data_IF_981058313737
#
_entry.id   IF_981058313737
#
_cell.length_a   1.000
_cell.length_b   1.000
_cell.length_c   1.000
_cell.angle_alpha   90.00
_cell.angle_beta   90.00
_cell.angle_gamma   90.00
#
_symmetry.space_group_name_H-M   'P 1'
#
loop_
_entity.id
_entity.type
_entity.pdbx_description
1 polymer ?
#
# COMPACT_ATOMS: atom_id res chain seq x y z
N UNK A 1 3.15 17.69 -6.74
CA UNK A 1 1.80 17.40 -6.56
C UNK A 1 1.18 16.20 -7.41
N UNK A 2 0.60 15.33 -6.80
CA UNK A 2 -0.06 14.14 -7.64
C UNK A 2 -0.87 14.67 -8.54
N UNK A 3 -1.46 13.51 -9.74
CA UNK A 3 -2.17 13.97 -10.68
C UNK A 3 -3.29 12.49 -10.34
N UNK A 4 -4.34 13.06 -9.86
CA UNK A 4 -5.99 12.50 -9.48
C UNK A 4 -6.95 12.97 -10.51
N UNK A 5 -7.45 12.05 -10.62
CA UNK A 5 -9.54 12.70 -11.06
C UNK A 5 -9.70 12.63 -10.08
N UNK A 6 -10.63 13.82 -9.93
CA UNK A 6 -11.69 14.03 -8.73
C UNK A 6 -13.07 13.32 -9.43
N UNK A 7 -13.78 13.17 -7.79
CA UNK A 7 -15.30 12.48 -7.63
C UNK A 7 -15.65 13.34 -6.70
N UNK A 8 -16.79 13.27 -6.56
CA UNK A 8 -17.79 14.12 -5.90
C UNK A 8 -18.88 13.03 -5.24
N UNK A 9 -19.42 13.34 -3.87
CA UNK A 9 -20.68 13.40 -3.20
C UNK A 9 -21.83 12.75 -4.37
N UNK A 10 -21.92 13.82 -5.66
CA UNK A 10 -22.87 13.79 -6.33
C UNK A 10 -23.42 12.83 -7.27
N UNK A 11 -24.72 12.49 -7.05
CA UNK A 11 -24.77 11.23 -8.02
C UNK A 11 -24.70 11.70 -9.46
N UNK A 12 -23.85 10.42 -9.98
CA UNK A 12 -23.52 10.40 -11.35
C UNK A 12 -22.04 11.33 -11.14
N UNK A 13 -21.52 11.53 -10.54
CA UNK A 13 -20.02 11.99 -10.24
C UNK A 13 -19.63 10.99 -9.55
N UNK A 14 -19.53 9.87 -8.75
CA UNK A 14 -19.04 9.47 -7.73
C UNK A 14 -18.45 8.57 -8.26
N UNK A 15 -17.03 8.19 -7.39
CA UNK A 15 -16.20 7.19 -7.49
C UNK A 15 -16.87 5.63 -8.16
N UNK A 16 -16.50 4.92 -8.88
CA UNK A 16 -17.60 4.18 -9.97
C UNK A 16 -17.16 2.71 -8.35
N UNK A 17 -15.80 2.46 -8.17
CA UNK A 17 -15.51 1.84 -7.28
C UNK A 17 -16.84 2.07 -6.25
N UNK A 18 -17.34 3.01 -5.82
CA UNK A 18 -18.14 2.87 -4.79
C UNK A 18 -19.84 2.50 -5.04
N UNK A 19 -20.09 2.24 -6.50
CA UNK A 19 -20.91 1.97 -6.92
C UNK A 19 -21.13 0.54 -6.98
N UNK A 20 -19.74 0.30 -7.79
CA UNK A 20 -19.69 -1.51 -7.25
C UNK A 20 -20.01 -1.66 -6.41
N UNK A 21 -19.65 -1.44 -5.19
CA UNK A 21 -19.52 -1.94 -3.56
C UNK A 21 -20.93 -1.90 -3.35
N UNK A 22 -21.82 -0.58 -3.35
CA UNK A 22 -22.92 -0.80 -3.02
C UNK A 22 -23.80 -1.37 -4.02
N UNK A 23 -23.76 -1.92 -5.09
CA UNK A 23 -24.56 -2.67 -5.42
C UNK A 23 -24.52 -4.47 -5.37
N UNK A 24 -23.05 -4.56 -4.58
CA UNK A 24 -22.96 -5.99 -4.33
C UNK A 24 -22.70 -5.95 -2.81
N UNK A 25 -23.37 -5.05 -1.72
CA UNK A 25 -23.96 -5.34 -0.25
C UNK A 25 -22.65 -4.95 0.35
N UNK A 26 -21.74 -4.02 -0.01
CA UNK A 26 -20.24 -4.14 0.81
C UNK A 26 -18.82 -4.89 0.37
N UNK A 27 -17.92 -4.24 0.95
CA UNK A 27 -16.90 -4.61 0.93
C UNK A 27 -16.05 -6.34 1.60
N UNK A 28 -17.44 -6.64 2.29
CA UNK A 28 -17.39 -8.14 3.10
C UNK A 28 -17.37 -8.78 1.37
N UNK A 29 -17.89 -8.94 1.12
CA UNK A 29 -18.32 -9.71 -0.11
C UNK A 29 -17.16 -10.00 -1.42
N UNK A 30 -16.31 -9.04 -1.34
CA UNK A 30 -15.77 -9.33 -2.91
C UNK A 30 -14.16 -9.06 -2.10
N UNK A 31 -13.54 -8.51 -1.17
CA UNK A 31 -12.48 -7.66 -0.94
C UNK A 31 -11.74 -7.93 0.71
N UNK A 32 -10.99 -9.12 0.73
CA UNK A 32 -10.17 -9.26 2.01
C UNK A 32 -9.57 -8.55 1.78
N UNK A 33 -8.63 -8.33 2.81
CA UNK A 33 -6.62 -8.40 2.97
C UNK A 33 -6.41 -9.29 2.86
N UNK A 34 -5.24 -9.02 1.66
CA UNK A 34 -4.45 -10.28 1.48
C UNK A 34 -3.85 -10.14 2.59
N UNK A 35 -2.86 -11.86 3.23
CA UNK A 35 -1.49 -11.52 4.22
C UNK A 35 -0.17 -11.08 3.32
N UNK A 36 -0.49 -10.86 2.00
CA UNK A 36 0.96 -10.65 1.41
C UNK A 36 1.53 -9.01 1.37
N UNK A 37 -0.09 -8.38 1.61
CA UNK A 37 0.01 -6.71 1.94
C UNK A 37 -0.03 -6.42 3.62
N UNK A 38 -0.76 -7.16 4.07
CA UNK A 38 -1.41 -6.88 5.84
C UNK A 38 0.09 -7.35 6.80
N UNK A 39 0.67 -8.27 6.75
CA UNK A 39 2.01 -8.82 7.02
C UNK A 39 2.73 -7.83 7.07
N UNK A 40 3.10 -7.67 6.21
CA UNK A 40 4.43 -6.47 5.48
C UNK A 40 4.41 -4.99 6.70
N UNK A 41 3.09 -4.63 6.28
CA UNK A 41 2.48 -3.54 6.90
C UNK A 41 2.83 -3.19 8.21
N UNK A 42 2.00 -4.47 8.98
CA UNK A 42 1.79 -4.97 10.57
C UNK A 42 3.01 -5.12 10.93
N UNK A 43 4.53 -6.38 10.51
CA UNK A 43 5.75 -6.31 10.76
C UNK A 43 6.47 -4.45 10.92
N UNK A 44 5.88 -4.15 10.09
CA UNK A 44 6.53 -1.84 10.06
C UNK A 44 5.96 -1.41 11.03
N UNK A 45 4.43 -1.65 11.71
CA UNK A 45 3.81 -1.09 11.96
C UNK A 45 3.24 0.14 11.41
N UNK A 46 3.13 0.03 10.17
CA UNK A 46 2.57 1.02 9.43
C UNK A 46 1.39 1.89 9.17
N UNK A 47 1.58 2.98 9.77
CA UNK A 47 -0.23 3.66 10.07
C UNK A 47 -0.93 3.74 9.09
N UNK A 48 -0.92 3.48 7.57
CA UNK A 48 -1.57 3.41 6.59
C UNK A 48 -2.48 1.93 6.69
N UNK A 49 -2.18 1.42 7.47
CA UNK A 49 -3.16 -0.01 7.75
C UNK A 49 -4.55 0.07 8.19
N UNK A 50 -5.00 1.50 9.04
CA UNK A 50 -6.49 1.61 9.55
C UNK A 50 -7.18 2.45 8.27
N UNK A 51 -6.47 3.28 7.08
CA UNK A 51 -6.62 3.75 5.67
C UNK A 51 -7.18 2.55 4.80
N UNK A 52 -6.18 1.26 4.70
CA UNK A 52 -6.44 0.24 3.94
C UNK A 52 -7.53 -0.86 4.10
N UNK A 53 -7.80 -0.80 4.76
CA UNK A 53 -8.35 -2.04 5.50
C UNK A 53 -8.70 -2.14 6.90
N UNK A 54 -10.28 -2.12 6.98
CA UNK A 54 -11.09 -2.53 8.43
C UNK A 54 -10.83 -3.85 8.78
N UNK A 55 -10.77 -3.64 10.59
CA UNK A 55 -9.94 -4.93 10.91
C UNK A 55 -11.75 -5.69 11.36
N UNK A 56 -11.50 -6.79 11.53
CA UNK A 56 -12.44 -8.13 11.97
C UNK A 56 -13.58 -7.51 13.02
N UNK A 57 -14.28 -8.26 13.36
CA UNK A 57 -15.48 -7.81 14.41
C UNK A 57 -14.97 -7.48 16.04
N UNK A 58 -13.88 -7.92 16.24
CA UNK A 58 -13.41 -7.97 17.33
C UNK A 58 -12.18 -7.04 17.34
N UNK A 59 -12.13 -6.05 16.53
CA UNK A 59 -11.41 -5.38 16.27
C UNK A 59 -9.92 -5.68 15.68
N UNK A 60 -9.40 -6.65 15.35
CA UNK A 60 -8.10 -7.56 14.94
C UNK A 60 -7.78 -7.32 13.37
N UNK A 61 -6.67 -7.03 13.32
CA UNK A 61 -6.67 -7.16 11.45
C UNK A 61 -6.07 -8.67 11.05
N UNK A 62 -6.70 -8.80 10.62
CA UNK A 62 -6.70 -10.62 9.43
C UNK A 62 -6.61 -10.58 8.48
N UNK A 63 -5.59 -10.37 7.77
CA UNK A 63 -5.67 -11.00 6.31
C UNK A 63 -5.99 -13.03 5.70
N UNK A 64 -5.73 -12.77 4.27
CA UNK A 64 -6.20 -14.11 3.96
C UNK A 64 -5.36 -14.57 3.13
N UNK A 65 -4.94 -15.63 3.30
CA UNK A 65 -3.97 -16.27 2.74
C UNK A 65 -4.29 -16.67 1.45
N UNK A 66 -3.52 -17.40 0.66
CA UNK A 66 -4.30 -18.00 -0.84
C UNK A 66 -5.06 -18.82 -0.32
N UNK A 67 -6.54 -19.14 -1.41
CA UNK A 67 -7.71 -20.38 -0.99
C UNK A 67 -7.60 -20.45 0.46
N UNK A 68 -7.17 -19.47 1.34
CA UNK A 68 -7.92 -18.97 2.98
C UNK A 68 -8.85 -18.95 2.56
N UNK A 69 -10.05 -19.46 3.62
CA UNK A 69 -11.55 -19.14 3.87
C UNK A 69 -11.54 -18.11 4.44
N UNK A 70 -12.62 -16.80 4.48
CA UNK A 70 -12.99 -16.18 5.50
C UNK A 70 -13.24 -16.69 6.78
N UNK A 71 -12.89 -16.12 7.77
CA UNK A 71 -12.91 -16.84 8.86
C UNK A 71 -14.03 -15.56 9.92
N UNK A 72 -15.03 -16.37 10.57
CA UNK A 72 -15.93 -15.69 11.23
C UNK A 72 -16.13 -16.39 12.98
N UNK A 73 -16.66 -15.91 13.65
CA UNK A 73 -16.98 -16.05 15.13
C UNK A 73 -18.15 -17.11 15.17
N UNK A 74 -18.18 -17.46 15.83
CA UNK A 74 -19.84 -17.94 16.16
C UNK A 74 -21.36 -17.54 16.00
N UNK A 75 -21.39 -16.42 16.04
CA UNK A 75 -22.18 -15.44 15.70
C UNK A 75 -22.77 -15.19 14.43
N UNK A 76 -21.72 -15.37 13.23
CA UNK A 76 -20.91 -15.21 12.11
C UNK A 76 -20.85 -13.70 11.50
N UNK A 77 -20.26 -12.88 12.82
CA UNK A 77 -19.63 -11.97 12.62
C UNK A 77 -18.26 -11.59 12.26
N UNK A 78 -17.79 -11.06 10.80
CA UNK A 78 -16.63 -11.38 10.02
C UNK A 78 -15.31 -11.06 11.35
N UNK A 79 -14.79 -12.23 10.80
CA UNK A 79 -12.92 -12.05 11.76
C UNK A 79 -12.11 -11.29 10.81
N UNK A 80 -12.28 -11.63 9.26
CA UNK A 80 -11.36 -11.29 8.54
C UNK A 80 -11.34 -10.08 8.08
N UNK A 81 -10.24 -9.28 7.80
CA UNK A 81 -10.44 -8.03 7.74
C UNK A 81 -10.84 -7.67 5.81
N UNK A 82 -11.45 -6.77 5.86
CA UNK A 82 -11.67 -6.27 4.00
C UNK A 82 -11.02 -4.93 4.10
N UNK A 83 -11.31 -4.75 2.30
CA UNK A 83 -10.76 -3.37 2.08
C UNK A 83 -11.45 -2.21 2.54
N UNK A 84 -10.69 -1.23 3.38
CA UNK A 84 -11.62 0.24 4.20
C UNK A 84 -12.65 0.80 3.39
N UNK A 85 -13.54 0.78 3.65
CA UNK A 85 -14.64 1.61 3.11
C UNK A 85 -13.80 3.11 2.95
N UNK A 86 -13.48 3.61 3.60
CA UNK A 86 -12.46 5.34 3.51
C UNK A 86 -11.98 5.10 1.76
N UNK A 87 -11.25 3.76 1.09
CA UNK A 87 -10.56 3.72 -0.17
C UNK A 87 -11.71 3.76 -1.01
N UNK A 88 -13.15 3.15 -0.71
CA UNK A 88 -14.37 3.10 -1.80
C UNK A 88 -15.07 4.20 -1.80
N UNK A 89 -14.74 5.49 -0.73
CA UNK A 89 -16.00 6.44 -0.55
C UNK A 89 -16.27 6.61 -1.73
N UNK A 90 -17.40 7.86 -1.90
CA UNK A 90 -17.91 8.72 -3.16
C UNK A 90 -17.26 9.79 -3.96
N UNK A 91 -16.40 10.07 -2.87
CA UNK A 91 -15.29 11.29 -3.38
C UNK A 91 -14.15 10.57 -3.50
N UNK A 92 -13.99 9.39 -3.10
CA UNK A 92 -12.17 8.72 -3.51
C UNK A 92 -11.44 9.46 -4.91
N UNK A 93 -10.77 10.15 -4.80
CA UNK A 93 -10.13 10.53 -5.96
C UNK A 93 -9.39 9.23 -6.93
N UNK A 94 -9.43 9.14 -8.05
CA UNK A 94 -8.53 8.16 -8.39
C UNK A 94 -7.19 8.95 -9.02
N UNK A 95 -6.28 8.27 -8.37
CA UNK A 95 -5.08 8.45 -8.48
C UNK A 95 -4.25 7.63 -9.80
N UNK A 96 -4.14 8.66 -10.76
CA UNK A 96 -3.13 8.83 -12.01
C UNK A 96 -2.09 8.35 -11.85
N UNK A 97 -1.18 9.40 -11.09
CA UNK A 97 0.36 9.25 -10.61
C UNK A 97 0.51 10.12 -9.53
N UNK A 98 1.19 9.86 -9.00
CA UNK A 98 1.71 10.58 -7.68
C UNK A 98 3.18 10.79 -7.18
N UNK A 99 3.25 11.50 -6.69
CA UNK A 99 4.75 11.79 -6.01
C UNK A 99 4.84 11.51 -5.25
N UNK A 100 4.49 10.27 -4.64
CA UNK A 100 5.19 9.42 -3.60
C UNK A 100 5.82 8.71 -4.67
N UNK A 101 4.63 7.80 -5.52
CA UNK A 101 5.70 6.49 -6.51
C UNK A 101 6.75 7.07 -7.51
N UNK A 102 6.93 8.40 -7.55
CA UNK A 102 7.89 8.89 -8.41
C UNK A 102 9.32 8.88 -7.33
N UNK A 103 8.93 9.70 -6.54
CA UNK A 103 10.35 9.69 -5.49
C UNK A 103 10.97 8.31 -4.87
N UNK A 104 9.82 7.05 -4.83
CA UNK A 104 9.99 5.66 -4.72
C UNK A 104 11.01 5.26 -6.15
N UNK A 105 10.33 5.66 -7.07
CA UNK A 105 11.02 4.96 -8.62
C UNK A 105 12.69 5.72 -8.50
N UNK A 106 12.50 6.87 -8.17
CA UNK A 106 13.51 7.59 -7.96
C UNK A 106 14.60 7.25 -6.81
N UNK A 107 14.38 6.69 -6.15
CA UNK A 107 15.18 5.97 -4.70
C UNK A 107 15.58 4.80 -5.22
N UNK A 108 14.61 3.76 -6.09
CA UNK A 108 14.90 2.86 -6.42
C UNK A 108 16.16 3.13 -7.64
N UNK A 109 16.60 4.11 -8.76
CA UNK A 109 16.77 4.80 -9.90
C UNK A 109 18.62 4.85 -8.98
N UNK A 110 18.38 5.71 -7.95
CA UNK A 110 20.07 5.84 -6.87
C UNK A 110 20.39 4.25 -6.34
N UNK A 111 19.42 3.72 -6.08
CA UNK A 111 20.10 2.74 -5.54
C UNK A 111 20.82 1.43 -6.15
N UNK A 112 20.48 1.92 -7.37
CA UNK A 112 20.73 0.66 -8.45
C UNK A 112 21.91 1.56 -9.30
N UNK A 113 21.69 2.58 -9.35
CA UNK A 113 23.39 3.75 -10.49
C UNK A 113 22.19 3.29 -12.06
N UNK A 114 20.77 2.97 -11.94
CA UNK A 114 20.31 3.11 -13.17
C UNK A 114 20.10 4.75 -13.63
N UNK A 115 20.90 5.29 -14.72
CA UNK A 115 20.53 6.05 -14.65
C UNK A 115 21.71 6.94 -14.55
N UNK A 116 21.71 7.14 -13.67
CA UNK A 116 22.72 7.90 -12.43
C UNK A 116 23.78 7.06 -11.72
N UNK A 117 24.39 7.92 -11.22
CA UNK A 117 25.83 7.48 -10.07
C UNK A 117 25.11 6.30 -9.07
N UNK A 118 25.12 5.75 -8.63
CA UNK A 118 24.29 4.58 -7.53
C UNK A 118 24.77 5.93 -5.77
N UNK A 119 24.04 6.24 -5.58
CA UNK A 119 24.09 6.70 -4.35
C UNK A 119 22.50 6.08 -3.37
N UNK A 120 23.18 5.49 -2.10
CA UNK A 120 22.65 5.03 -1.19
C UNK A 120 22.15 6.55 -0.15
N UNK A 121 22.94 7.29 -0.04
CA UNK A 121 21.76 8.38 0.86
C UNK A 121 20.88 8.97 0.15
N UNK A 122 21.31 9.38 -1.26
CA UNK A 122 20.00 9.98 -1.86
C UNK A 122 19.12 9.33 -2.11
N UNK A 123 19.35 7.74 -2.12
CA UNK A 123 18.87 6.75 -2.57
C UNK A 123 17.16 6.64 -0.92
N UNK A 124 18.24 7.00 0.36
CA UNK A 124 17.35 6.66 1.59
C UNK A 124 16.66 8.21 1.65
N UNK A 125 16.99 9.36 1.62
CA UNK A 125 16.81 10.57 1.68
C UNK A 125 14.56 10.55 0.58
N UNK A 126 14.84 9.84 -0.43
CA UNK A 126 14.26 10.16 -1.66
C UNK A 126 12.43 8.71 -0.98
N UNK A 127 13.21 7.81 -0.56
CA UNK A 127 12.60 6.57 0.02
C UNK A 127 11.69 7.57 1.33
N UNK A 128 12.70 7.82 2.30
CA UNK A 128 11.83 8.25 3.48
C UNK A 128 10.64 9.49 3.13
N UNK A 129 11.12 9.96 2.69
CA UNK A 129 10.41 11.80 1.71
C UNK A 129 8.94 10.72 0.93
N UNK A 130 9.22 9.95 -0.17
CA UNK A 130 7.93 9.09 -0.92
C UNK A 130 7.27 8.21 0.43
N UNK A 131 7.27 7.92 1.67
CA UNK A 131 6.95 7.35 2.52
C UNK A 131 5.86 7.85 3.11
N UNK A 132 6.79 9.14 3.42
CA UNK A 132 5.89 10.66 4.36
C UNK A 132 4.31 11.16 2.96
N UNK A 133 5.11 11.44 1.94
CA UNK A 133 3.64 11.66 0.73
C UNK A 133 2.91 10.45 1.08
N UNK A 134 3.27 9.08 0.66
CA UNK A 134 2.44 8.46 1.07
C UNK A 134 1.09 8.47 1.94
N UNK A 135 1.50 8.41 3.27
CA UNK A 135 1.26 8.66 4.68
C UNK A 135 0.45 9.73 4.68
N UNK A 136 0.73 11.16 4.01
CA UNK A 136 0.36 11.85 4.16
C UNK A 136 -0.88 12.13 3.05
N UNK A 137 -0.75 11.40 2.48
CA UNK A 137 -2.34 11.59 1.09
C UNK A 137 -2.78 10.74 1.53
N UNK A 138 -2.80 9.66 2.54
CA UNK A 138 -4.17 8.84 3.38
C UNK A 138 -4.58 9.64 4.63
N UNK A 139 -4.49 10.56 4.75
CA UNK A 139 -4.61 11.47 6.23
C UNK A 139 -4.09 11.04 7.83
N UNK A 140 -3.02 10.42 7.82
CA UNK A 140 -2.02 9.86 8.54
C UNK A 140 -1.57 11.15 9.32
N UNK A 141 -1.90 10.94 10.80
CA UNK A 141 -1.36 12.47 11.21
C UNK A 141 0.56 12.69 11.59
N UNK A 142 0.92 13.89 11.56
CA UNK A 142 1.78 13.95 11.23
C UNK A 142 2.78 13.22 12.62
N UNK A 143 2.42 13.42 13.52
CA UNK A 143 3.04 12.55 14.84
C UNK A 143 3.77 10.78 14.58
N UNK A 144 2.61 10.43 13.83
CA UNK A 144 2.19 9.05 13.36
C UNK A 144 3.58 8.83 12.57
N UNK A 145 3.13 9.93 11.15
CA UNK A 145 4.61 9.87 10.15
C UNK A 145 6.01 9.63 10.41
N UNK A 146 5.82 10.94 11.53
CA UNK A 146 7.11 10.98 11.90
C UNK A 146 7.89 9.69 12.88
N UNK A 147 7.24 8.70 13.57
CA UNK A 147 7.36 7.50 14.39
C UNK A 147 7.38 6.63 13.42
N UNK A 148 6.54 6.45 12.39
CA UNK A 148 6.72 5.51 11.66
C UNK A 148 8.30 5.58 10.70
N UNK A 149 8.54 6.53 10.16
CA UNK A 149 9.60 6.88 9.03
C UNK A 149 10.84 6.75 10.01
N UNK A 150 10.47 7.06 11.10
CA UNK A 150 12.30 7.03 12.11
C UNK A 150 12.30 5.54 12.48
N UNK A 151 11.37 5.29 12.88
CA UNK A 151 11.34 3.13 12.90
C UNK A 151 11.61 2.70 11.71
N UNK A 152 11.76 2.97 10.59
CA UNK A 152 12.78 2.05 9.38
C UNK A 152 13.84 2.21 9.38
N UNK A 153 14.26 1.15 8.40
CA UNK A 153 15.70 1.17 8.23
C UNK A 153 16.43 1.99 7.67
N UNK A 154 17.52 2.18 7.66
CA UNK A 154 18.17 3.59 7.32
C UNK A 154 19.02 2.80 5.51
N UNK A 155 18.40 3.22 4.88
CA UNK A 155 18.97 2.63 3.63
C UNK A 155 20.52 2.06 3.70
N UNK A 156 21.05 3.36 3.73
CA UNK A 156 22.64 2.89 3.67
C UNK A 156 23.46 2.33 5.27
N UNK A 157 23.00 1.74 5.85
CA UNK A 157 23.26 0.86 6.55
C UNK A 157 23.08 -0.81 6.32
N UNK A 158 22.73 -0.83 5.12
CA UNK A 158 22.07 -1.99 4.23
C UNK A 158 22.87 -2.55 3.15
N UNK A 159 22.87 -3.40 2.71
CA UNK A 159 23.37 -4.34 1.24
C UNK A 159 22.31 -3.36 0.48
N UNK A 160 23.22 -3.12 -1.01
CA UNK A 160 22.26 -2.34 -1.99
C UNK A 160 21.00 -3.87 -2.34
N UNK A 161 20.91 -4.64 -2.06
CA UNK A 161 19.61 -5.86 -1.99
C UNK A 161 19.03 -5.72 -1.55
N UNK A 162 19.41 -5.75 0.42
CA UNK A 162 18.28 -5.28 1.48
C UNK A 162 17.84 -3.66 0.98
N UNK A 163 18.46 -3.13 0.41
CA UNK A 163 17.97 -1.59 0.37
C UNK A 163 16.84 -1.42 -0.56
N UNK A 164 17.01 -1.80 -1.90
CA UNK A 164 16.09 -2.25 -2.93
C UNK A 164 14.80 -2.94 -2.32
N UNK A 165 15.04 -4.17 -1.76
CA UNK A 165 13.69 -5.22 -0.99
C UNK A 165 12.43 -3.85 -0.16
N UNK A 166 13.69 -3.16 0.79
CA UNK A 166 12.77 -1.91 1.32
C UNK A 166 11.74 -1.11 0.52
N UNK A 167 12.70 -0.41 -0.58
CA UNK A 167 12.25 0.69 -1.62
C UNK A 167 10.78 -0.61 -2.25
N UNK A 168 11.13 -1.54 -2.92
CA UNK A 168 10.35 -2.57 -3.43
C UNK A 168 9.11 -2.84 -2.68
N UNK A 169 9.06 -2.69 -1.07
CA UNK A 169 8.24 -3.06 0.06
C UNK A 169 7.04 -1.72 -0.19
N UNK A 170 7.96 -0.42 -0.01
CA UNK A 170 7.11 0.42 0.26
C UNK A 170 6.19 1.14 -1.26
N UNK A 171 6.96 0.52 -2.32
CA UNK A 171 5.86 0.64 -4.00
C UNK A 171 4.99 -0.38 -4.06
N UNK A 172 5.18 -1.24 -3.59
CA UNK A 172 4.28 -2.60 -3.31
C UNK A 172 2.90 -1.95 -2.33
N UNK A 173 3.19 -1.62 -1.20
CA UNK A 173 2.54 -0.95 -0.05
C UNK A 173 1.26 0.33 -0.63
N UNK A 174 2.37 1.39 -1.02
CA UNK A 174 1.63 2.31 -1.88
C UNK A 174 0.89 1.98 -2.77
N UNK A 175 1.24 0.86 -3.88
CA UNK A 175 0.54 0.92 -5.03
C UNK A 175 -1.32 0.04 -4.72
N UNK A 176 -1.22 -0.23 -3.32
CA UNK A 176 -2.46 -0.91 -3.15
C UNK A 176 -3.71 -1.45 -3.52
N UNK A 177 -4.25 0.32 -4.09
CA UNK A 177 -5.21 0.60 -4.98
C UNK A 177 -4.97 1.16 -6.14
N UNK A 178 -4.22 0.77 -6.66
CA UNK A 178 -3.55 0.36 -8.15
C UNK A 178 -3.47 -0.63 -8.93
N UNK A 179 -4.13 -2.03 -8.78
CA UNK A 179 -3.93 -3.43 -9.12
C UNK A 179 -2.79 -3.27 -10.99
N UNK A 180 -3.11 -2.47 -11.61
CA UNK A 180 -2.53 -2.80 -12.48
C UNK A 180 -1.05 -1.92 -12.24
N UNK A 181 -0.69 -0.83 -11.90
CA UNK A 181 0.80 -0.37 -11.65
C UNK A 181 1.68 -1.37 -10.21
N UNK A 182 0.49 -1.90 -9.31
CA UNK A 182 1.33 -3.17 -8.87
C UNK A 182 1.58 -4.18 -9.65
N UNK A 183 1.19 -5.35 -10.15
CA UNK A 183 1.05 -6.43 -11.26
C UNK A 183 2.60 -5.74 -11.89
N UNK A 184 2.76 -4.69 -12.50
CA UNK A 184 3.91 -4.13 -13.37
C UNK A 184 5.09 -3.99 -12.31
N UNK A 185 4.48 -3.60 -10.95
CA UNK A 185 5.71 -3.73 -10.15
C UNK A 185 6.57 -4.60 -9.35
N UNK A 186 5.66 -5.87 -9.36
CA UNK A 186 5.69 -7.27 -8.96
C UNK A 186 6.41 -8.04 -10.38
N UNK A 187 6.33 -7.30 -11.37
CA UNK A 187 7.01 -8.18 -12.81
C UNK A 187 8.02 -7.62 -12.78
N UNK A 188 8.49 -6.09 -12.79
CA UNK A 188 9.30 -5.52 -12.82
C UNK A 188 10.64 -5.76 -12.22
N UNK A 189 10.33 -6.07 -10.60
CA UNK A 189 11.25 -5.87 -9.78
C UNK A 189 12.48 -7.10 -9.56
N UNK A 190 12.41 -8.49 -10.47
CA UNK A 190 12.62 -9.16 -11.22
C UNK A 190 13.34 -10.59 -10.12
N UNK A 191 14.67 -11.42 -10.57
CA UNK A 191 14.55 -12.31 -9.49
C UNK A 191 15.71 -11.35 -8.39
N UNK A 192 16.53 -10.41 -8.38
CA UNK A 192 17.43 -10.16 -7.70
C UNK A 192 16.35 -8.83 -6.50
N UNK A 193 15.64 -8.39 -6.98
CA UNK A 193 14.74 -7.47 -6.34
C UNK A 193 13.46 -7.70 -6.25
N UNK A 194 12.69 -8.74 -6.41
CA UNK A 194 11.57 -8.91 -6.35
C UNK A 194 11.32 -10.00 -4.96
N UNK A 195 11.15 -8.77 -4.47
CA UNK A 195 10.64 -8.96 -2.60
C UNK A 195 9.66 -9.17 -2.59
N UNK A 196 8.65 -8.88 -3.38
CA UNK A 196 7.30 -8.75 -3.14
C UNK A 196 6.86 -10.56 -3.35
N UNK A 197 6.48 -10.89 -2.44
CA UNK A 197 5.87 -12.28 -2.07
C UNK A 197 5.66 -12.80 -3.29
N UNK A 198 5.92 -13.80 -3.81
CA UNK A 198 5.72 -14.48 -5.03
C UNK A 198 4.26 -15.49 -5.28
N UNK A 199 3.45 -14.65 -5.77
CA UNK A 199 2.01 -15.37 -5.35
C UNK A 199 1.93 -17.04 -6.02
N UNK A 200 1.64 -17.57 -4.94
CA UNK A 200 1.50 -19.09 -5.18
C UNK A 200 0.43 -19.66 -5.72
N UNK A 201 0.34 -20.07 -7.22
CA UNK A 201 -1.22 -20.80 -7.89
C UNK A 201 -1.45 -22.26 -7.31
#
# INVERSE_FOLDING_TARGET
>A
DNLVFPYSAEPGNQNPKYELIELVGGTQILFFASNYMLKPMQERNDPRIPCYFEPGADGVYRGLGNREPAVTDDKDNMLSSVVSSYLFRKDAPELIYSCQEQLLLEAEAYARGLGVAQNLSKANELYKKGIREACAFYGVAEADIDTYVTGLPELTALTQEKALYEIHMQQWIDLMDRPFEEFVQWRRSGTAGNEVPTLQV
#
